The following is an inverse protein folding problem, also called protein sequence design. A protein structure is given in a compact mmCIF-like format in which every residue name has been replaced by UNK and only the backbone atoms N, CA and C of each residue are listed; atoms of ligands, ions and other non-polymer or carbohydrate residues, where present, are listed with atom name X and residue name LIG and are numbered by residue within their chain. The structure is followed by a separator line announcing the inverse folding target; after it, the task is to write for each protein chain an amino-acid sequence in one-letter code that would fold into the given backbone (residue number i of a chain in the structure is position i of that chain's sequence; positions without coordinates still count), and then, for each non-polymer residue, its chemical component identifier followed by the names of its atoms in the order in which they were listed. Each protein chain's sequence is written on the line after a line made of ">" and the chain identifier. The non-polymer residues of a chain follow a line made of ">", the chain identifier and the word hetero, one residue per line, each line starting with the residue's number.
data_IF_586637156219
#
_entry.id   IF_586637156219
#
_cell.length_a   1.000
_cell.length_b   1.000
_cell.length_c   1.000
_cell.angle_alpha   90.00
_cell.angle_beta   90.00
_cell.angle_gamma   90.00
#
_symmetry.space_group_name_H-M   'P 1'
#
loop_
_entity.id
_entity.type
_entity.pdbx_description
1 polymer ?
#
# COMPACT_ATOMS: atom_id res chain seq x y z
N UNK A 1 13.34 12.27 17.14
CA UNK A 1 12.17 11.05 16.02
C UNK A 1 11.86 11.95 15.32
N UNK A 2 12.41 11.78 13.86
CA UNK A 2 11.54 12.38 12.43
C UNK A 2 10.38 11.63 12.20
N UNK A 3 9.50 12.18 11.65
CA UNK A 3 8.50 11.54 11.09
C UNK A 3 8.04 12.16 9.76
N UNK A 4 8.48 11.06 8.93
CA UNK A 4 7.94 11.50 7.61
C UNK A 4 6.79 10.49 6.75
N UNK A 5 6.09 11.81 5.99
CA UNK A 5 4.94 10.71 5.10
C UNK A 5 5.74 9.79 4.38
N UNK A 6 4.98 9.09 3.37
CA UNK A 6 5.27 8.29 2.74
C UNK A 6 5.81 9.19 0.92
N UNK A 7 5.22 10.09 1.05
CA UNK A 7 5.53 11.51 -0.13
C UNK A 7 7.13 12.16 0.11
N UNK A 8 7.64 12.22 1.30
CA UNK A 8 8.54 12.14 1.99
C UNK A 8 10.26 11.60 1.59
N UNK A 9 9.58 10.51 1.48
CA UNK A 9 10.70 9.64 0.96
C UNK A 9 11.24 9.44 -0.29
N UNK A 10 12.66 8.74 -0.59
CA UNK A 10 13.12 8.82 -1.76
C UNK A 10 12.50 7.68 -3.22
N UNK A 11 12.51 8.12 -3.87
CA UNK A 11 11.69 7.08 -5.21
C UNK A 11 11.83 5.77 -4.61
N UNK A 12 13.27 5.13 -4.61
CA UNK A 12 13.38 3.86 -4.08
C UNK A 12 13.04 3.18 -2.62
N UNK A 13 12.77 4.20 -2.14
CA UNK A 13 12.32 3.60 -0.79
C UNK A 13 10.58 3.77 -0.73
N UNK A 14 10.29 4.72 -1.44
CA UNK A 14 9.00 4.63 -1.56
C UNK A 14 7.94 3.57 -2.95
N UNK A 15 9.22 2.98 -3.46
CA UNK A 15 8.79 1.85 -4.46
C UNK A 15 8.44 0.20 -3.38
N UNK A 16 9.91 0.51 -2.62
CA UNK A 16 10.16 -0.81 -1.71
C UNK A 16 8.98 -1.02 -0.83
N UNK A 17 8.68 0.25 0.15
CA UNK A 17 7.62 0.27 0.66
C UNK A 17 5.85 0.02 0.04
N UNK A 18 5.92 0.44 -0.88
CA UNK A 18 5.04 -0.08 -1.77
C UNK A 18 4.66 -1.42 -2.01
N UNK A 19 6.09 -2.24 -2.89
CA UNK A 19 5.75 -3.13 -2.87
C UNK A 19 5.49 -4.40 -2.05
N UNK A 20 6.00 -3.97 -0.25
CA UNK A 20 6.06 -4.76 0.87
C UNK A 20 4.29 -4.17 0.91
N UNK A 21 3.46 -2.85 1.37
CA UNK A 21 1.94 -2.57 1.58
C UNK A 21 1.74 -3.62 0.12
N UNK A 22 1.87 -3.82 -0.77
CA UNK A 22 0.96 -4.67 -1.35
C UNK A 22 0.90 -6.09 -1.28
N UNK A 23 1.98 -6.81 -0.70
CA UNK A 23 2.15 -8.19 -0.11
C UNK A 23 0.87 -7.65 1.17
N UNK A 24 1.22 -7.14 2.01
CA UNK A 24 0.95 -7.13 3.09
C UNK A 24 -1.02 -6.92 3.04
N UNK A 25 -1.50 -6.36 1.85
CA UNK A 25 -2.76 -6.07 1.60
C UNK A 25 -3.40 -7.23 0.90
N UNK A 26 -2.64 -8.11 0.30
CA UNK A 26 -3.47 -8.99 -0.74
C UNK A 26 -3.16 -10.31 0.29
N UNK A 27 -2.42 -10.32 1.26
CA UNK A 27 -2.36 -11.57 2.32
C UNK A 27 -3.43 -11.53 3.17
N UNK A 28 -3.59 -10.22 3.55
CA UNK A 28 -4.71 -9.75 4.56
C UNK A 28 -6.18 -9.88 3.89
N UNK A 29 -6.23 -9.11 2.65
CA UNK A 29 -7.55 -8.84 2.15
C UNK A 29 -7.74 -9.22 0.51
N UNK A 30 -6.97 -10.07 -0.20
CA UNK A 30 -6.38 -10.18 -1.20
C UNK A 30 -7.67 -10.83 -1.91
N UNK A 31 -8.85 -12.03 -1.31
CA UNK A 31 -9.28 -12.74 -1.17
C UNK A 31 -10.72 -11.96 -1.66
N UNK A 32 -11.24 -10.94 -0.26
CA UNK A 32 -11.91 -9.68 -0.74
C UNK A 32 -12.13 -8.76 -1.85
N UNK A 33 -10.63 -8.57 -1.79
CA UNK A 33 -10.22 -8.19 -3.13
C UNK A 33 -10.75 -8.05 -4.43
N UNK A 34 -10.42 -9.44 -4.58
CA UNK A 34 -10.75 -10.00 -6.00
C UNK A 34 -12.16 -10.16 -5.52
N UNK A 35 -13.23 -10.58 -5.21
CA UNK A 35 -14.48 -10.88 -5.20
C UNK A 35 -15.01 -9.65 -5.27
N UNK A 36 -14.48 -8.61 -4.75
CA UNK A 36 -14.94 -7.07 -4.76
C UNK A 36 -14.75 -6.57 -5.95
N UNK A 37 -13.63 -6.69 -7.13
CA UNK A 37 -13.03 -6.56 -8.64
C UNK A 37 -13.64 -7.25 -9.55
N UNK A 38 -14.37 -8.38 -9.25
CA UNK A 38 -15.28 -9.47 -9.83
C UNK A 38 -16.63 -8.59 -10.02
N UNK A 39 -17.23 -8.38 -8.91
CA UNK A 39 -19.11 -8.21 -8.55
C UNK A 39 -18.63 -6.66 -9.32
N UNK A 40 -17.51 -5.35 -9.07
CA UNK A 40 -17.61 -4.08 -9.60
C UNK A 40 -17.20 -4.18 -11.22
N UNK A 41 -16.74 -5.22 -12.11
CA UNK A 41 -16.07 -5.20 -12.82
C UNK A 41 -14.69 -4.59 -12.92
N UNK A 42 -14.21 -4.08 -11.66
CA UNK A 42 -12.56 -3.07 -11.90
C UNK A 42 -11.31 -4.17 -11.79
N UNK A 43 -10.20 -3.57 -12.11
CA UNK A 43 -9.18 -4.18 -12.41
C UNK A 43 -8.63 -4.06 -10.68
N UNK A 44 -8.37 -5.63 -10.72
CA UNK A 44 -7.70 -6.25 -9.50
C UNK A 44 -6.14 -5.43 -8.72
N UNK A 45 -5.57 -5.29 -9.42
CA UNK A 45 -4.02 -4.96 -9.42
C UNK A 45 -4.24 -3.62 -9.27
N UNK A 46 -5.28 -2.39 -10.38
CA UNK A 46 -5.06 -0.92 -9.73
C UNK A 46 -5.80 -1.23 -8.49
N UNK A 47 -7.02 -2.04 -8.11
CA UNK A 47 -7.40 -2.14 -6.38
C UNK A 47 -6.45 -2.04 -5.63
N UNK A 48 -5.55 -2.67 -5.87
CA UNK A 48 -5.30 -3.72 -4.79
C UNK A 48 -3.56 -2.34 -4.36
N UNK A 49 -3.21 -2.02 -5.59
CA UNK A 49 -1.89 -0.78 -5.76
C UNK A 49 -2.93 0.69 -4.82
N UNK A 50 -4.25 0.96 -5.36
CA UNK A 50 -5.15 1.95 -4.70
C UNK A 50 -4.90 1.66 -2.79
N UNK A 51 -5.34 0.41 -2.46
CA UNK A 51 -5.29 0.21 -0.90
C UNK A 51 -4.50 -0.03 -0.42
N UNK A 52 -3.04 -0.23 -1.23
CA UNK A 52 -1.66 -0.51 -0.58
C UNK A 52 -1.17 0.90 -0.36
N UNK A 53 -1.28 1.84 -1.29
CA UNK A 53 -1.37 3.24 -1.35
C UNK A 53 -2.17 3.90 -0.03
N UNK A 54 -3.25 3.87 0.33
CA UNK A 54 -3.98 4.12 1.40
C UNK A 54 -3.24 3.71 2.68
N UNK A 55 -3.09 2.36 2.65
CA UNK A 55 -2.56 1.81 4.19
C UNK A 55 -1.12 3.03 4.08
N UNK A 56 -0.47 3.22 3.06
CA UNK A 56 1.00 3.85 3.97
C UNK A 56 0.68 5.30 3.92
N UNK A 57 -0.72 6.06 3.67
CA UNK A 57 -0.65 6.75 4.26
C UNK A 57 -1.23 7.32 5.37
N UNK A 58 -1.44 5.70 6.05
CA UNK A 58 -2.35 6.03 7.15
C UNK A 58 -0.98 5.67 8.24
N UNK A 59 0.06 5.37 7.75
CA UNK A 59 1.44 5.20 8.58
C UNK A 59 2.38 6.51 8.79
N UNK A 60 2.93 7.12 9.97
CA UNK A 60 4.03 7.61 10.31
C UNK A 60 5.15 6.89 10.29
N UNK A 61 6.12 7.38 9.30
CA UNK A 61 7.19 6.44 9.50
C UNK A 61 8.13 7.16 10.34
N UNK A 62 8.69 6.20 11.36
CA UNK A 62 9.26 7.07 12.39
C UNK A 62 11.13 5.82 12.15
N UNK A 63 11.61 6.84 11.93
CA UNK A 63 13.53 6.42 11.72
C UNK A 63 14.33 7.11 13.22
N UNK A 64 14.75 5.33 13.51
CA UNK A 64 15.77 5.97 14.51
C UNK A 64 17.29 6.31 14.14
N UNK A 65 18.03 7.63 13.85
CA UNK A 65 18.84 7.37 13.81
C UNK A 65 20.16 7.00 14.82
#
# INVERSE_FOLDING_TARGET
>A
MIYLNYTNLDKETQERLLLMSKKEIENRFGKQLKNYARQQEVNYDTLLEEEAIRNLYNYDFVFNM
#
